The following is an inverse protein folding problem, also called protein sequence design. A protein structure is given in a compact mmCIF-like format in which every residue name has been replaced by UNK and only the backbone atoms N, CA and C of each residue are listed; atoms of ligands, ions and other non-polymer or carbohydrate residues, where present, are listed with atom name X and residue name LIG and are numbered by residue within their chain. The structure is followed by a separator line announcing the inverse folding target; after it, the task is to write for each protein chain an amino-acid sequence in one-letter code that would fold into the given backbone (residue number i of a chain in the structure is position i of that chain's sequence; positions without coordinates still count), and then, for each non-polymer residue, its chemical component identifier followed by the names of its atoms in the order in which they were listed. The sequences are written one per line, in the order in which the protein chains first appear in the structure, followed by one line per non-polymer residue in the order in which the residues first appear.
data_IF_937177012568
#
_entry.id   IF_937177012568
#
_cell.length_a   1.000
_cell.length_b   1.000
_cell.length_c   1.000
_cell.angle_alpha   90.00
_cell.angle_beta   90.00
_cell.angle_gamma   90.00
#
_symmetry.space_group_name_H-M   'P 1'
#
loop_
_entity.id
_entity.type
_entity.pdbx_description
1 polymer ?
#
# COMPACT_ATOMS: atom_id res chain seq x y z
N UNK A 1 29.25 13.41 -11.57
CA UNK A 1 28.40 12.61 -11.24
C UNK A 1 28.19 13.41 -9.53
N UNK A 2 26.88 13.77 -9.45
CA UNK A 2 26.41 14.12 -8.46
C UNK A 2 24.77 14.50 -8.39
N UNK A 3 23.67 13.35 -7.99
CA UNK A 3 22.42 13.52 -8.49
C UNK A 3 22.07 12.19 -7.57
N UNK A 4 22.39 11.91 -6.06
CA UNK A 4 22.53 10.75 -5.15
C UNK A 4 21.00 10.97 -4.10
N UNK A 5 21.75 12.58 -4.26
CA UNK A 5 20.93 13.48 -2.16
C UNK A 5 19.95 13.71 -2.82
N UNK A 6 19.20 14.34 -3.71
CA UNK A 6 17.76 14.81 -4.03
C UNK A 6 17.39 13.69 -4.28
N UNK A 7 17.33 12.93 -5.15
CA UNK A 7 16.75 11.72 -5.71
C UNK A 7 16.35 10.86 -3.80
N UNK A 8 16.72 10.82 -2.78
CA UNK A 8 17.04 9.87 -1.70
C UNK A 8 16.24 10.50 -1.02
N UNK A 9 16.12 11.72 -0.66
CA UNK A 9 15.30 12.93 -0.12
C UNK A 9 14.01 12.73 -0.43
N UNK A 10 13.51 12.58 -1.76
CA UNK A 10 12.38 12.89 -2.33
C UNK A 10 11.15 11.48 -2.64
N UNK A 11 12.52 10.27 -2.44
CA UNK A 11 11.98 8.80 -2.21
C UNK A 11 11.88 8.58 -0.36
N UNK A 12 12.21 9.31 0.42
CA UNK A 12 12.10 9.38 1.70
C UNK A 12 11.06 10.04 2.26
N UNK A 13 10.56 11.04 1.87
CA UNK A 13 9.14 11.61 1.91
C UNK A 13 7.87 11.16 1.27
N UNK A 14 8.37 10.63 -0.15
CA UNK A 14 7.17 9.84 -0.67
C UNK A 14 6.40 8.10 0.65
N UNK A 15 7.85 7.72 1.18
CA UNK A 15 7.55 6.58 1.73
C UNK A 15 6.87 7.06 3.46
N UNK A 16 7.77 8.13 4.05
CA UNK A 16 6.90 9.08 4.67
C UNK A 16 5.44 9.00 4.79
N UNK A 17 5.16 9.86 3.61
CA UNK A 17 3.59 10.39 3.44
C UNK A 17 2.49 8.37 3.06
N UNK A 18 3.24 7.82 2.26
CA UNK A 18 2.69 6.02 2.24
C UNK A 18 2.85 5.41 3.49
N UNK A 19 3.05 5.90 4.57
CA UNK A 19 3.14 5.53 6.14
C UNK A 19 2.12 6.13 6.78
N UNK A 20 2.31 7.41 6.36
CA UNK A 20 0.95 8.36 7.07
C UNK A 20 -0.56 8.26 6.40
N UNK A 21 -0.91 7.99 5.50
CA UNK A 21 -2.18 7.43 4.87
C UNK A 21 -2.49 6.23 4.96
N UNK A 22 -1.67 5.42 4.83
CA UNK A 22 -2.04 4.13 5.36
C UNK A 22 -2.45 3.99 6.94
N UNK A 23 -1.99 5.15 8.13
CA UNK A 23 -2.60 5.08 9.40
C UNK A 23 -3.57 6.24 9.79
N UNK A 24 -3.76 6.94 8.46
CA UNK A 24 -5.34 7.50 8.44
C UNK A 24 -6.33 6.43 8.40
N UNK A 25 -6.08 5.63 7.46
CA UNK A 25 -6.86 4.33 7.20
C UNK A 25 -7.22 3.34 8.52
N UNK A 26 -5.99 3.23 8.72
CA UNK A 26 -6.16 2.64 10.52
C UNK A 26 -7.67 3.91 11.44
N UNK A 27 -6.86 4.62 11.81
CA UNK A 27 -7.59 5.52 12.85
C UNK A 27 -8.86 5.78 12.80
N UNK A 28 -9.09 6.01 10.84
CA UNK A 28 -10.28 6.35 10.22
C UNK A 28 -10.94 5.00 11.06
N UNK A 29 -10.62 3.87 10.22
CA UNK A 29 -11.58 2.79 10.90
C UNK A 29 -12.09 2.40 12.23
N UNK A 30 -11.15 2.95 13.03
CA UNK A 30 -11.03 2.97 14.86
C UNK A 30 -11.94 3.66 15.05
N UNK A 31 -11.49 4.81 14.50
CA UNK A 31 -13.01 6.13 15.18
C UNK A 31 -14.42 5.65 14.51
N UNK A 32 -13.94 5.34 13.72
CA UNK A 32 -15.25 4.80 13.46
C UNK A 32 -16.34 3.03 14.05
N UNK A 33 -15.45 2.92 15.04
CA UNK A 33 -15.69 1.60 16.22
C UNK A 33 -15.51 0.55 15.61
N UNK A 34 -14.46 0.47 14.24
CA UNK A 34 -13.70 -1.14 13.80
C UNK A 34 -12.95 -1.38 14.72
N UNK A 35 -12.68 -2.63 14.75
CA UNK A 35 -11.11 -3.43 15.48
C UNK A 35 -10.51 -3.45 14.09
N UNK A 36 -9.52 -3.07 14.18
CA UNK A 36 -8.32 -3.73 12.93
C UNK A 36 -7.29 -4.51 13.44
N UNK A 37 -7.19 -5.71 12.82
CA UNK A 37 -6.28 -6.46 12.91
C UNK A 37 -5.01 -6.98 11.84
N UNK A 38 -3.98 -6.90 11.95
CA UNK A 38 -3.26 -7.65 10.82
C UNK A 38 -3.24 -8.95 10.16
N UNK A 39 -3.97 -9.42 8.94
CA UNK A 39 -3.82 -11.00 9.31
C UNK A 39 -2.04 -11.00 8.49
N UNK A 40 -1.92 -12.07 9.47
CA UNK A 40 -0.39 -12.54 8.87
C UNK A 40 -0.39 -13.09 7.24
N UNK A 41 0.78 -13.29 6.95
CA UNK A 41 0.98 -13.89 5.56
C UNK A 41 0.19 -13.48 4.05
N UNK A 42 -0.66 -12.94 4.62
CA UNK A 42 -1.79 -12.07 3.25
C UNK A 42 -1.67 -10.60 2.90
N UNK A 43 -1.01 -10.52 1.52
CA UNK A 43 -1.36 -9.51 1.06
C UNK A 43 -0.28 -8.39 1.49
N UNK A 44 0.94 -8.57 1.48
CA UNK A 44 2.22 -7.94 2.04
C UNK A 44 2.22 -6.71 2.84
N UNK A 45 1.26 -7.57 4.53
CA UNK A 45 0.69 -6.49 5.10
C UNK A 45 -0.10 -5.61 4.84
N UNK A 46 -0.75 -5.49 4.27
CA UNK A 46 -1.78 -4.33 3.63
C UNK A 46 -3.15 -4.96 4.21
N UNK A 47 -2.88 -6.38 4.36
CA UNK A 47 -4.78 -6.85 4.87
C UNK A 47 -4.78 -6.60 6.24
N UNK A 48 -5.66 -6.54 6.45
CA UNK A 48 -6.92 -6.29 7.69
C UNK A 48 -7.60 -7.34 8.04
N UNK A 49 -7.98 -7.37 9.19
CA UNK A 49 -9.95 -7.78 9.63
C UNK A 49 -9.93 -6.63 10.07
N UNK A 50 -11.20 -6.11 9.66
CA UNK A 50 -12.33 -5.15 10.55
C UNK A 50 -13.45 -6.01 11.05
N UNK A 51 -13.55 -5.83 12.46
CA UNK A 51 -14.91 -5.63 13.27
C UNK A 51 -15.34 -4.96 13.67
N UNK A 52 -16.72 -5.02 13.63
CA UNK A 52 -17.69 -4.31 14.02
C UNK A 52 -18.75 -4.65 14.78
N UNK A 53 -19.29 -5.18 15.85
CA UNK A 53 -20.42 -6.28 16.34
C UNK A 53 -20.08 -7.36 15.75
N UNK A 54 -21.03 -7.93 15.47
CA UNK A 54 -21.46 -9.32 14.72
C UNK A 54 -20.60 -8.96 12.82
N UNK A 55 -20.23 -7.47 12.32
CA UNK A 55 -19.44 -7.40 10.84
C UNK A 55 -18.55 -7.91 11.25
N UNK A 56 -17.57 -8.95 10.28
CA UNK A 56 -16.41 -9.03 9.70
C UNK A 56 -16.32 -9.07 9.17
N UNK A 57 -14.78 -8.38 8.13
CA UNK A 57 -14.41 -8.03 6.67
C UNK A 57 -12.78 -8.34 6.68
N UNK A 58 -12.89 -9.16 5.74
CA UNK A 58 -11.29 -8.97 4.92
C UNK A 58 -10.96 -8.05 4.52
N UNK A 59 -10.18 -7.08 4.54
CA UNK A 59 -9.95 -5.86 3.75
C UNK A 59 -8.32 -5.72 3.30
N UNK A 60 -8.11 -5.05 1.90
CA UNK A 60 -6.76 -4.67 1.71
C UNK A 60 -6.81 -2.75 1.77
N UNK A 61 -5.84 -2.36 2.20
CA UNK A 61 -5.60 -0.92 2.63
C UNK A 61 -4.58 -0.77 1.37
N UNK A 62 -4.85 0.24 0.51
CA UNK A 62 -4.16 0.68 -0.61
C UNK A 62 -4.10 2.61 -0.12
N UNK A 63 -2.88 2.79 -0.58
CA UNK A 63 -2.70 4.28 -0.51
C UNK A 63 -1.91 4.89 -1.73
N UNK A 64 -2.52 6.26 -2.24
CA UNK A 64 -2.22 6.35 -3.40
C UNK A 64 -2.02 7.89 -3.23
N UNK A 65 -0.96 8.66 -3.86
CA UNK A 65 -0.59 10.09 -4.11
C UNK A 65 -1.30 10.84 -5.49
N UNK A 66 -1.55 9.98 -6.60
CA UNK A 66 -1.85 10.26 -7.95
C UNK A 66 -3.20 10.23 -8.48
N UNK A 67 -4.26 9.54 -7.01
CA UNK A 67 -5.58 8.97 -7.11
C UNK A 67 -5.08 8.07 -8.23
N UNK A 68 -4.34 7.10 -8.46
CA UNK A 68 -4.63 5.50 -9.19
C UNK A 68 -4.65 4.59 -8.58
N UNK A 69 -5.31 3.42 -8.36
CA UNK A 69 -4.67 2.00 -7.70
C UNK A 69 -4.79 1.02 -8.01
N UNK A 70 -3.54 0.24 -7.92
CA UNK A 70 -3.56 -0.65 -9.33
C UNK A 70 -3.49 -2.20 -8.35
N UNK A 71 -3.93 -3.34 -8.49
CA UNK A 71 -3.62 -4.63 -7.91
C UNK A 71 -3.12 -5.08 -9.07
N UNK A 72 -2.23 -6.62 -9.10
CA UNK A 72 -1.63 -7.16 -9.95
C UNK A 72 -2.84 -8.09 -10.58
N UNK A 73 -2.74 -9.05 -11.86
CA UNK A 73 -3.45 -10.08 -11.91
C UNK A 73 -2.65 -11.03 -11.48
N UNK A 74 -3.39 -12.30 -11.02
CA UNK A 74 -2.95 -13.61 -10.90
C UNK A 74 -3.59 -14.42 -11.90
N UNK A 75 -2.73 -14.36 -13.30
CA UNK A 75 -2.82 -15.23 -14.38
C UNK A 75 -3.91 -14.71 -14.82
N UNK A 76 -5.07 -15.46 -15.37
CA UNK A 76 -6.11 -14.54 -16.66
C UNK A 76 -7.50 -14.16 -15.99
N UNK A 77 -7.82 -14.24 -14.40
CA UNK A 77 -8.90 -13.69 -14.03
C UNK A 77 -9.05 -13.60 -12.51
N UNK A 78 -7.99 -13.56 -12.00
CA UNK A 78 -7.90 -13.38 -10.07
C UNK A 78 -6.91 -11.70 -10.25
N UNK A 79 -7.12 -11.14 -9.01
CA UNK A 79 -6.37 -10.07 -9.16
C UNK A 79 -5.23 -10.25 -7.44
N UNK A 80 -3.93 -10.33 -7.12
CA UNK A 80 -3.47 -10.38 -6.57
C UNK A 80 -3.76 -9.83 -5.56
N UNK A 81 -4.28 -10.23 -3.76
CA UNK A 81 -4.82 -9.81 -2.68
C UNK A 81 -6.38 -9.43 -3.26
N UNK A 82 -6.85 -8.78 -3.96
CA UNK A 82 -7.90 -8.59 -3.96
C UNK A 82 -9.08 -9.31 -4.04
N UNK A 83 -8.92 -10.59 -4.73
CA UNK A 83 -9.11 -12.03 -4.85
C UNK A 83 -9.50 -11.86 -3.23
N UNK A 84 -8.64 -11.99 -2.50
CA UNK A 84 -9.42 -12.62 -0.78
C UNK A 84 -9.88 -11.75 -0.09
N UNK A 85 -10.73 -10.29 -0.24
CA UNK A 85 -10.84 -9.89 0.83
C UNK A 85 -12.25 -8.93 0.03
N UNK A 86 -12.99 -8.72 1.55
CA UNK A 86 -14.67 -8.18 1.13
C UNK A 86 -14.35 -6.74 0.46
N UNK A 87 -13.57 -5.96 1.26
CA UNK A 87 -13.48 -4.63 0.79
C UNK A 87 -12.00 -3.98 0.81
N UNK A 88 -12.11 -3.15 0.09
CA UNK A 88 -10.65 -1.92 -0.35
C UNK A 88 -10.96 -0.74 0.63
N UNK A 89 -10.60 -0.75 1.74
CA UNK A 89 -9.65 1.10 1.94
C UNK A 89 -8.75 1.40 1.60
N UNK A 90 -9.17 2.58 0.59
CA UNK A 90 -8.14 3.48 -0.22
C UNK A 90 -8.19 4.87 0.53
N UNK A 91 -6.96 5.01 1.03
CA UNK A 91 -6.86 6.52 1.33
C UNK A 91 -5.88 7.14 0.25
N UNK A 92 -6.18 8.28 -0.37
CA UNK A 92 -5.20 8.95 -1.33
C UNK A 92 -5.13 10.67 -0.72
N UNK A 93 -4.43 11.27 -1.16
CA UNK A 93 -3.99 12.75 -1.48
C UNK A 93 -5.32 13.09 -1.55
N UNK A 94 -6.39 13.93 -1.22
CA UNK A 94 -6.92 14.82 -2.15
C UNK A 94 -6.68 15.69 -3.16
N UNK A 95 -6.90 15.71 -4.37
CA UNK A 95 -6.43 15.78 -5.65
C UNK A 95 -6.66 17.36 -5.65
N UNK A 96 -7.48 18.27 -4.71
CA UNK A 96 -8.43 19.56 -5.18
C UNK A 96 -7.00 20.07 -3.32
N UNK A 97 -6.56 19.58 -2.63
CA UNK A 97 -6.44 19.51 -1.39
C UNK A 97 -4.99 19.07 -0.92
N UNK A 98 -3.79 19.05 -1.47
CA UNK A 98 -3.00 17.99 -1.08
C UNK A 98 -2.48 17.75 0.97
N UNK A 99 -2.90 18.92 1.31
CA UNK A 99 -3.24 18.98 3.04
C UNK A 99 -4.38 18.38 3.44
N UNK A 100 -5.22 17.34 2.50
CA UNK A 100 -6.27 16.44 2.80
C UNK A 100 -5.74 15.17 2.41
N UNK A 101 -6.42 14.04 3.06
CA UNK A 101 -6.50 13.09 2.63
C UNK A 101 -7.96 12.12 2.78
N UNK A 102 -8.43 11.90 2.02
CA UNK A 102 -9.56 11.09 1.47
C UNK A 102 -9.34 9.68 1.64
N UNK A 103 -10.31 9.18 2.39
CA UNK A 103 -10.71 7.89 2.87
C UNK A 103 -11.77 7.42 2.52
N UNK A 104 -11.54 6.04 1.68
CA UNK A 104 -12.62 5.23 0.88
C UNK A 104 -13.01 3.65 1.22
N UNK A 105 -14.21 3.53 1.53
CA UNK A 105 -14.47 2.10 1.98
C UNK A 105 -15.51 1.76 0.41
N UNK A 106 -14.64 0.59 -0.48
CA UNK A 106 -15.25 -0.02 -1.73
C UNK A 106 -15.20 -1.67 -1.49
N UNK A 107 -16.67 -1.70 -1.95
CA UNK A 107 -16.98 -3.16 -1.64
C UNK A 107 -15.49 -4.17 -3.07
N UNK A 108 -15.20 -5.28 -2.52
CA UNK A 108 -14.44 -6.12 -3.01
C UNK A 108 -15.00 -6.41 -4.32
N UNK A 109 -16.07 -7.23 -4.31
CA UNK A 109 -16.70 -7.16 -5.70
C UNK A 109 -17.26 -6.33 -6.72
N UNK A 110 -17.60 -4.56 -6.64
CA UNK A 110 -17.47 -3.78 -7.28
C UNK A 110 -16.06 -3.82 -8.09
N UNK A 111 -14.85 -3.26 -7.17
CA UNK A 111 -13.40 -3.24 -7.79
C UNK A 111 -13.11 -4.53 -8.60
N UNK A 112 -13.24 -5.79 -7.94
CA UNK A 112 -13.02 -6.82 -9.46
C UNK A 112 -14.03 -6.89 -10.52
N UNK A 113 -15.11 -6.49 -10.89
CA UNK A 113 -15.56 -6.32 -12.02
C UNK A 113 -15.18 -4.95 -12.25
N UNK A 114 -15.07 -3.68 -11.88
CA UNK A 114 -14.27 -2.63 -12.73
C UNK A 114 -12.46 -3.40 -12.98
N UNK A 115 -12.03 -3.89 -12.61
CA UNK A 115 -10.82 -3.90 -13.35
C UNK A 115 -10.57 -5.31 -14.25
N UNK A 116 -11.96 -6.20 -14.00
CA UNK A 116 -12.09 -7.22 -15.19
C UNK A 116 -12.52 -6.62 -16.31
N UNK A 117 -13.05 -5.60 -16.27
CA UNK A 117 -13.47 -4.02 -17.76
C UNK A 117 -12.37 -3.67 -17.83
N UNK A 118 -11.88 -2.95 -17.20
CA UNK A 118 -10.25 -2.60 -17.75
C UNK A 118 -9.37 -3.24 -17.87
N UNK A 119 -9.18 -4.95 -17.57
CA UNK A 119 -8.18 -5.31 -18.30
C UNK A 119 -8.46 -5.87 -19.76
N UNK A 120 -10.34 -6.58 -20.04
CA UNK A 120 -10.54 -6.53 -21.08
C UNK A 120 -10.70 -5.50 -22.03
N UNK A 121 -10.93 -4.00 -21.43
CA UNK A 121 -10.32 -2.90 -23.09
C UNK A 121 -9.43 -2.60 -23.28
N UNK A 122 -8.14 -2.61 -21.83
CA UNK A 122 -6.80 -2.83 -22.63
C UNK A 122 -6.48 -3.75 -22.93
N UNK A 123 -6.69 -5.28 -23.08
CA UNK A 123 -6.17 -6.10 -23.90
C UNK A 123 -7.11 -5.94 -25.23
N UNK A 124 -8.50 -5.31 -25.56
CA UNK A 124 -8.91 -4.90 -27.03
C UNK A 124 -8.25 -4.08 -27.64
N UNK A 125 -7.60 -3.11 -27.03
CA UNK A 125 -6.66 -1.93 -27.31
C UNK A 125 -5.51 -2.38 -27.81
N UNK A 126 -4.98 -3.33 -27.59
CA UNK A 126 -3.67 -3.73 -28.26
C UNK A 126 -2.51 -3.24 -26.84
N UNK A 127 -2.97 -3.45 -25.44
CA UNK A 127 -2.30 -3.16 -24.14
C UNK A 127 -1.64 -4.46 -24.09
N UNK A 128 -0.44 -4.35 -23.62
CA UNK A 128 0.68 -5.48 -23.49
C UNK A 128 0.78 -5.58 -22.11
N UNK A 129 0.56 -6.16 -20.77
CA UNK A 129 0.20 -5.98 -19.28
C UNK A 129 1.53 -7.02 -18.76
N UNK A 130 3.04 -6.65 -18.44
CA UNK A 130 3.88 -7.49 -18.03
C UNK A 130 3.43 -8.04 -16.66
N UNK A 131 4.06 -9.29 -16.57
CA UNK A 131 3.86 -9.79 -15.93
C UNK A 131 4.22 -9.59 -14.23
N UNK A 132 3.17 -9.44 -13.34
CA UNK A 132 3.54 -8.79 -12.35
C UNK A 132 3.05 -7.12 -12.26
N UNK A 133 3.03 -6.81 -13.01
CA UNK A 133 2.72 -4.94 -13.53
C UNK A 133 1.06 -4.80 -13.06
N UNK A 134 0.49 -4.49 -12.12
CA UNK A 134 -0.76 -3.71 -11.84
C UNK A 134 -1.77 -2.94 -12.88
N UNK A 135 -2.97 -3.13 -13.28
CA UNK A 135 -3.58 -2.10 -14.21
C UNK A 135 -3.93 -0.97 -13.20
N UNK A 136 -3.74 -0.67 -13.71
CA UNK A 136 -4.45 1.34 -12.75
C UNK A 136 -5.85 1.51 -13.05
N UNK A 137 -6.58 2.09 -11.79
CA UNK A 137 -7.92 2.56 -12.10
C UNK A 137 -7.69 4.02 -11.70
N UNK A 138 -8.18 4.79 -11.98
CA UNK A 138 -8.31 5.84 -11.33
C UNK A 138 -9.63 6.27 -10.12
N UNK A 139 -9.62 6.43 -9.21
CA UNK A 139 -10.50 6.86 -8.38
C UNK A 139 -11.30 8.03 -8.39
N UNK A 140 -11.39 8.90 -9.19
CA UNK A 140 -12.06 9.94 -9.77
C UNK A 140 -12.29 10.27 -10.23
N UNK A 141 -11.56 9.74 -12.20
CA UNK A 141 -12.31 10.05 -13.43
C UNK A 141 -13.36 8.54 -13.29
N UNK A 142 -14.64 9.48 -14.06
CA UNK A 142 -15.58 8.80 -14.54
C UNK A 142 -15.43 7.15 -15.53
N UNK A 143 -16.42 5.74 -14.94
CA UNK A 143 -16.20 5.03 -15.70
C UNK A 143 -16.29 5.45 -17.42
N UNK A 144 -15.83 5.60 -18.96
CA UNK A 144 -15.97 5.73 -19.68
C UNK A 144 -15.04 5.19 -21.03
N UNK A 145 -15.84 4.48 -21.83
CA UNK A 145 -15.06 4.20 -22.81
C UNK A 145 -14.11 4.54 -23.76
N UNK A 146 -13.78 5.77 -23.02
CA UNK A 146 -12.88 6.51 -24.10
C UNK A 146 -12.47 8.19 -23.10
N UNK A 147 -11.26 7.95 -22.82
CA UNK A 147 -10.03 7.02 -22.98
C UNK A 147 -9.98 5.59 -22.40
N UNK A 148 -9.49 4.91 -22.94
CA UNK A 148 -9.59 3.24 -22.41
C UNK A 148 -9.13 2.89 -20.94
N UNK A 149 -8.13 3.94 -20.49
CA UNK A 149 -7.64 3.86 -19.23
C UNK A 149 -8.86 4.23 -17.93
N UNK A 150 -9.69 5.28 -18.58
CA UNK A 150 -11.07 5.39 -17.80
C UNK A 150 -11.96 4.42 -17.49
N UNK A 151 -11.97 3.21 -18.24
CA UNK A 151 -12.85 2.11 -17.83
C UNK A 151 -12.49 1.39 -16.87
N UNK A 152 -13.70 1.19 -15.96
CA UNK A 152 -13.38 0.67 -14.74
C UNK A 152 -13.07 1.87 -13.95
N UNK A 153 -12.86 3.06 -14.46
CA UNK A 153 -13.02 4.09 -13.54
C UNK A 153 -13.98 4.67 -12.38
N UNK A 154 -13.44 5.33 -11.26
CA UNK A 154 -14.80 6.05 -10.60
C UNK A 154 -15.08 5.41 -9.48
N UNK A 155 -14.13 4.30 -8.75
CA UNK A 155 -14.19 3.50 -7.82
C UNK A 155 -14.46 4.13 -6.49
N UNK A 156 -13.86 5.62 -6.03
CA UNK A 156 -13.86 6.19 -5.30
C UNK A 156 -15.16 7.59 -5.49
N UNK A 157 -15.73 7.79 -6.61
CA UNK A 157 -16.81 8.63 -6.39
C UNK A 157 -18.30 7.89 -5.56
N UNK A 158 -18.36 8.36 -4.26
CA UNK A 158 -19.90 7.93 -3.42
C UNK A 158 -19.08 7.40 -2.44
N UNK A 159 -17.86 6.63 -2.68
CA UNK A 159 -17.60 5.71 -1.15
C UNK A 159 -16.67 6.28 -0.57
N UNK A 160 -16.49 7.72 0.00
CA UNK A 160 -15.73 8.38 0.81
C UNK A 160 -16.32 8.03 2.03
N UNK A 161 -15.87 7.83 3.15
CA UNK A 161 -16.14 7.61 4.44
C UNK A 161 -15.30 8.85 5.59
N UNK A 162 -14.74 9.27 5.29
CA UNK A 162 -13.59 10.18 5.75
C UNK A 162 -12.76 11.37 5.04
N UNK A 163 -12.66 12.95 5.37
CA UNK A 163 -11.78 13.52 4.86
C UNK A 163 -10.62 14.00 6.45
N UNK A 164 -9.33 13.97 6.60
CA UNK A 164 -8.73 13.92 7.49
C UNK A 164 -7.38 14.66 7.05
N UNK A 165 -7.20 15.70 7.79
CA UNK A 165 -5.80 16.39 7.61
C UNK A 165 -4.51 15.56 7.61
N UNK A 166 -4.07 15.81 6.67
CA UNK A 166 -2.43 15.43 6.30
C UNK A 166 -1.59 16.15 6.72
N UNK A 167 -1.35 16.13 8.38
CA UNK A 167 -0.45 16.39 9.19
C UNK A 167 1.07 16.88 8.09
N UNK A 168 1.62 18.08 7.88
CA UNK A 168 3.03 18.17 7.11
C UNK A 168 3.99 16.99 8.07
N UNK A 169 4.28 15.90 7.10
CA UNK A 169 5.33 15.06 7.88
C UNK A 169 6.79 15.50 7.32
N UNK A 170 7.13 16.27 8.52
CA UNK A 170 8.64 16.76 8.74
C UNK A 170 9.59 16.21 8.68
N UNK A 171 10.73 16.26 8.01
CA UNK A 171 11.33 15.07 7.92
C UNK A 171 12.85 15.50 8.78
N UNK A 172 12.94 15.04 9.51
CA UNK A 172 14.09 15.54 10.52
C UNK A 172 14.97 14.44 10.25
N UNK A 173 16.17 14.64 10.54
CA UNK A 173 17.57 13.93 10.10
C UNK A 173 17.88 12.56 10.92
N UNK A 174 16.66 12.83 12.21
CA UNK A 174 16.89 11.59 13.01
C UNK A 174 15.60 10.60 12.75
N UNK A 175 14.75 10.88 11.59
CA UNK A 175 13.64 10.29 10.67
C UNK A 175 14.69 9.46 10.14
N UNK A 176 15.76 9.73 9.24
CA UNK A 176 16.35 9.50 8.12
C UNK A 176 16.89 8.02 8.03
N UNK A 177 17.64 8.36 9.25
CA UNK A 177 18.32 6.75 10.11
C UNK A 177 16.70 5.94 10.65
N UNK A 178 15.51 6.38 11.55
CA UNK A 178 14.98 5.37 11.68
C UNK A 178 14.48 4.59 10.77
N UNK A 179 14.13 5.15 9.66
CA UNK A 179 13.19 4.51 8.35
C UNK A 179 14.23 3.69 7.76
N UNK A 180 15.23 3.94 7.83
CA UNK A 180 16.28 2.71 6.71
C UNK A 180 16.51 1.64 7.96
N UNK A 181 16.57 2.05 9.34
CA UNK A 181 15.83 0.83 10.37
C UNK A 181 15.10 0.21 10.09
N UNK A 182 13.91 1.07 10.04
CA UNK A 182 12.53 0.29 9.95
C UNK A 182 12.03 -0.83 8.56
N UNK A 183 12.92 0.14 7.57
CA UNK A 183 12.78 -1.03 6.13
C UNK A 183 13.67 -2.57 6.57
N UNK A 184 14.75 -2.45 7.72
CA UNK A 184 15.53 -3.86 8.15
C UNK A 184 14.34 -4.60 9.14
N UNK A 185 13.67 -3.95 9.93
CA UNK A 185 12.51 -4.64 11.05
C UNK A 185 11.45 -4.77 10.22
N UNK A 186 10.82 -4.82 9.25
CA UNK A 186 9.15 -4.93 8.57
C UNK A 186 9.08 -6.75 8.53
N UNK A 187 10.17 -7.52 8.87
CA UNK A 187 10.10 -8.78 9.68
C UNK A 187 10.59 -8.70 10.73
N UNK A 188 9.88 -8.50 12.17
CA UNK A 188 9.66 -8.92 13.40
C UNK A 188 9.28 -10.42 13.43
N UNK A 189 9.83 -11.49 12.37
CA UNK A 189 9.69 -12.77 13.02
C UNK A 189 10.96 -12.63 13.94
N UNK A 190 10.77 -13.74 15.24
CA UNK A 190 12.04 -13.25 16.59
C UNK A 190 13.08 -14.04 15.64
N UNK A 191 13.90 -12.82 15.53
CA UNK A 191 15.51 -12.52 14.69
C UNK A 191 16.35 -13.92 15.62
N UNK A 192 16.10 -14.85 14.79
CA UNK A 192 17.50 -16.20 15.48
C UNK A 192 18.87 -15.19 15.06
N UNK A 193 19.09 -15.77 16.07
CA UNK A 193 20.68 -15.83 15.97
C UNK A 193 21.20 -15.40 14.18
N UNK A 194 20.77 -17.07 13.93
CA UNK A 194 21.60 -16.90 12.64
C UNK A 194 20.90 -16.18 11.39
N UNK A 195 19.62 -15.57 11.29
CA UNK A 195 19.32 -14.64 10.59
C UNK A 195 20.01 -13.17 11.30
N UNK A 196 20.40 -12.77 12.55
CA UNK A 196 21.11 -11.54 12.50
C UNK A 196 22.22 -11.95 12.19
N UNK A 197 23.07 -13.09 12.20
CA UNK A 197 24.63 -13.23 11.40
C UNK A 197 24.47 -13.16 10.21
N UNK A 198 23.54 -13.27 9.31
CA UNK A 198 23.70 -13.50 7.45
C UNK A 198 23.31 -11.66 7.86
N UNK A 199 22.24 -11.45 7.95
CA UNK A 199 22.37 -9.85 8.23
C UNK A 199 23.38 -9.16 8.43
N UNK A 200 24.38 -9.26 9.44
CA UNK A 200 25.29 -8.24 9.96
C UNK A 200 26.52 -9.06 8.60
N UNK A 201 26.58 -10.37 8.29
CA UNK A 201 27.40 -10.63 6.98
C UNK A 201 27.33 -9.90 5.74
N UNK A 202 26.15 -9.71 5.47
CA UNK A 202 25.78 -8.92 4.08
C UNK A 202 26.16 -7.60 3.96
N UNK A 203 25.59 -7.02 5.39
CA UNK A 203 26.22 -5.28 5.38
C UNK A 203 27.52 -5.04 5.66
N UNK A 204 28.76 -5.91 5.91
CA UNK A 204 30.28 -6.14 6.22
C UNK A 204 30.76 -6.79 5.50
N UNK A 205 30.41 -7.44 3.85
CA UNK A 205 30.48 -8.22 3.08
C UNK A 205 31.45 -9.54 3.13
N UNK A 206 31.16 -10.30 4.87
CA UNK A 206 32.02 -11.11 5.12
C UNK A 206 31.22 -11.94 5.30
N UNK A 207 32.18 -13.52 5.60
CA UNK A 207 31.01 -14.73 5.55
C UNK A 207 30.19 -14.84 7.02
N UNK A 208 28.60 -15.53 7.19
CA UNK A 208 28.28 -15.32 8.44
C UNK A 208 29.27 -16.13 9.29
N UNK A 209 30.34 -16.95 9.09
CA UNK A 209 30.35 -17.59 9.97
C UNK A 209 31.63 -16.94 10.83
N UNK A 210 32.04 -15.79 10.07
CA UNK A 210 33.10 -14.70 10.40
C UNK A 210 32.54 -13.81 11.87
N UNK A 211 31.31 -14.16 12.00
CA UNK A 211 30.42 -12.92 12.71
C UNK A 211 29.88 -13.63 14.09
N UNK A 212 30.85 -13.05 15.33
CA UNK A 212 30.50 -13.22 17.14
C UNK A 212 29.45 -11.87 17.66
N UNK A 213 28.71 -12.56 17.74
CA UNK A 213 27.75 -11.25 18.47
C UNK A 213 28.08 -11.67 20.00
N UNK A 214 28.48 -11.00 20.50
CA UNK A 214 28.38 -10.40 22.37
C UNK A 214 27.30 -9.45 22.86
N UNK A 215 26.70 -9.79 24.09
CA UNK A 215 26.02 -8.85 24.55
C UNK A 215 26.04 -8.57 25.77
N UNK A 216 26.56 -7.32 26.44
CA UNK A 216 26.95 -7.02 27.80
C UNK A 216 26.15 -6.66 28.68
N UNK A 217 25.54 -6.78 29.85
CA UNK A 217 24.72 -6.12 30.50
C UNK A 217 25.38 -5.76 31.75
#
# INVERSE_FOLDING_TARGET
MENTSEDTFDNTKRTLIRRRLFQIGVETLEGDGWTVERIPKIGKGSVRRITKGKKSYITSIRTTQDTWIAFPPEGNKQWTTLSDVDKVIVISVDPDNSELARVHMIEGDDLRERFDRAFAARRAAGYSLPMGQGIWLPLYEPDAENPVTHVGGGAGIGTEIARVPLEQVQVSDKQLTASKINELNADDETLTISEAKRRLAMTFGVDPSNIKITVEG
#
